data_IF_329542742592
#
_entry.id   IF_329542742592
#
_cell.length_a   1.000
_cell.length_b   1.000
_cell.length_c   1.000
_cell.angle_alpha   90.00
_cell.angle_beta   90.00
_cell.angle_gamma   90.00
#
_symmetry.space_group_name_H-M   'P 1'
#
loop_
_entity.id
_entity.type
_entity.pdbx_description
1 polymer ?
#
# COMPACT_ATOMS: atom_id res chain seq x y z
N UNK A 1 21.75 -7.71 -9.21
CA UNK A 1 21.76 -6.68 -9.85
C UNK A 1 20.67 -5.82 -9.25
N UNK A 2 21.13 -4.49 -9.30
CA UNK A 2 20.34 -4.04 -9.01
C UNK A 2 18.77 -3.20 -9.87
N UNK A 3 17.61 -3.28 -9.64
CA UNK A 3 16.34 -2.74 -10.47
C UNK A 3 16.31 -1.59 -10.27
N UNK A 4 16.14 -0.84 -11.77
CA UNK A 4 16.28 0.88 -11.80
C UNK A 4 14.46 0.72 -12.11
N UNK A 5 13.69 1.59 -11.05
CA UNK A 5 12.33 2.20 -11.51
C UNK A 5 12.43 3.74 -11.24
N UNK A 6 11.35 3.78 -12.40
CA UNK A 6 11.39 4.92 -12.75
C UNK A 6 9.54 5.31 -11.63
N UNK A 7 10.00 6.83 -10.65
CA UNK A 7 8.60 7.42 -10.48
C UNK A 7 9.02 8.89 -10.87
N UNK A 8 7.02 8.90 -11.54
CA UNK A 8 6.57 10.16 -11.95
C UNK A 8 6.01 10.46 -10.50
N UNK A 9 6.23 11.49 -9.93
CA UNK A 9 5.51 11.99 -8.62
C UNK A 9 5.20 13.38 -8.89
N UNK A 10 3.53 13.96 -7.91
CA UNK A 10 3.19 15.23 -8.33
C UNK A 10 1.89 15.08 -7.13
N UNK A 11 2.11 15.99 -6.29
CA UNK A 11 0.93 16.24 -5.24
C UNK A 11 1.61 15.75 -3.97
N UNK A 12 0.37 15.96 -3.04
CA UNK A 12 0.65 15.49 -1.57
C UNK A 12 0.70 13.74 -1.55
N UNK A 13 -0.01 13.34 -1.87
CA UNK A 13 0.09 11.69 -2.36
C UNK A 13 1.35 11.49 -2.66
N UNK A 14 1.80 11.70 -3.43
CA UNK A 14 3.09 11.40 -3.85
C UNK A 14 4.47 11.93 -3.22
N UNK A 15 4.24 13.09 -2.49
CA UNK A 15 4.71 13.32 -1.44
C UNK A 15 5.51 12.53 -0.12
N UNK A 16 4.14 11.80 0.59
CA UNK A 16 3.90 10.81 1.31
C UNK A 16 4.71 9.59 0.67
N UNK A 17 4.34 9.38 -0.13
CA UNK A 17 4.43 8.27 -0.57
C UNK A 17 6.09 8.07 -0.73
N UNK A 18 6.47 9.34 -1.38
CA UNK A 18 8.23 9.13 -1.37
C UNK A 18 9.14 9.23 0.12
N UNK A 19 8.66 9.79 1.10
CA UNK A 19 9.07 9.73 2.39
C UNK A 19 8.91 8.64 3.03
N UNK A 20 7.73 7.91 2.94
CA UNK A 20 7.21 6.34 3.02
C UNK A 20 8.88 5.61 3.02
N UNK A 21 9.06 5.59 1.34
CA UNK A 21 9.70 4.99 0.42
C UNK A 21 11.27 5.19 0.37
N UNK A 22 11.08 6.38 1.06
CA UNK A 22 13.54 6.57 1.61
C UNK A 22 13.34 5.87 2.78
N UNK A 23 12.42 6.07 3.79
CA UNK A 23 12.69 5.00 4.92
C UNK A 23 12.53 3.41 5.16
N UNK A 24 12.35 2.95 3.69
CA UNK A 24 11.97 1.50 3.02
C UNK A 24 12.92 1.42 2.40
N UNK A 25 13.97 1.74 1.76
CA UNK A 25 14.75 1.61 1.10
C UNK A 25 15.79 0.57 0.69
N UNK A 26 16.30 -0.21 -0.04
CA UNK A 26 16.70 -1.49 -0.12
C UNK A 26 17.85 -1.46 -1.26
N UNK A 27 19.16 -2.13 -0.59
CA UNK A 27 20.15 -2.32 -2.03
C UNK A 27 19.84 -2.43 -2.79
N UNK A 28 18.94 -3.42 -3.23
CA UNK A 28 18.58 -3.91 -4.54
C UNK A 28 18.15 -3.04 -5.44
N UNK A 29 16.95 -1.69 -5.32
CA UNK A 29 16.61 -1.27 -5.99
C UNK A 29 17.61 -0.07 -6.46
N UNK A 30 17.12 1.00 -7.54
CA UNK A 30 17.29 2.48 -7.40
C UNK A 30 16.32 3.20 -7.71
N UNK A 31 16.16 3.98 -8.25
CA UNK A 31 15.11 5.42 -8.23
C UNK A 31 15.47 6.23 -8.94
N UNK A 32 14.71 6.38 -10.06
CA UNK A 32 14.22 7.30 -10.95
C UNK A 32 13.69 8.74 -10.66
N UNK A 33 13.43 9.78 -9.97
CA UNK A 33 12.28 10.04 -9.72
C UNK A 33 11.62 11.24 -11.13
N UNK A 34 10.89 11.27 -11.06
CA UNK A 34 10.62 12.47 -12.15
C UNK A 34 9.69 13.36 -11.65
N UNK A 35 9.70 15.13 -11.49
CA UNK A 35 8.38 15.52 -10.59
C UNK A 35 8.45 17.05 -11.36
N UNK A 36 7.18 17.51 -11.44
CA UNK A 36 7.18 18.94 -12.28
C UNK A 36 7.86 19.98 -11.43
N UNK A 37 7.80 19.53 -9.74
CA UNK A 37 8.59 20.42 -9.12
C UNK A 37 9.77 19.66 -7.86
N UNK A 38 10.29 20.82 -7.40
CA UNK A 38 11.03 19.95 -6.67
C UNK A 38 10.69 19.33 -5.39
N UNK A 39 10.70 18.00 -5.00
CA UNK A 39 9.86 17.57 -3.74
C UNK A 39 10.91 17.24 -2.40
N UNK A 40 10.90 17.79 -1.99
CA UNK A 40 11.79 17.83 -0.47
C UNK A 40 12.14 16.14 0.02
N UNK A 41 12.81 15.50 0.12
CA UNK A 41 12.98 14.10 -0.28
C UNK A 41 14.57 14.36 1.32
N UNK A 42 14.25 15.06 2.61
CA UNK A 42 15.39 15.02 3.46
C UNK A 42 16.18 13.77 3.64
N UNK A 43 15.73 12.58 3.88
CA UNK A 43 16.12 10.84 3.95
C UNK A 43 16.52 10.44 2.56
N UNK A 44 16.41 11.02 1.30
CA UNK A 44 16.77 9.82 0.02
C UNK A 44 17.77 9.93 0.20
N UNK A 45 18.20 8.39 -0.16
CA UNK A 45 19.75 8.05 -0.16
C UNK A 45 20.38 8.06 -1.19
N UNK A 46 21.79 7.03 -1.50
CA UNK A 46 21.95 7.28 -2.53
C UNK A 46 21.38 6.93 -4.30
N UNK A 47 20.55 5.90 -3.38
CA UNK A 47 20.04 5.20 -4.67
C UNK A 47 18.83 5.71 -5.10
N UNK A 48 18.48 7.43 -5.59
CA UNK A 48 17.81 8.32 -5.30
C UNK A 48 18.52 9.03 -6.55
N UNK A 49 17.55 9.09 -7.63
CA UNK A 49 18.44 9.83 -8.43
C UNK A 49 16.73 11.22 -8.99
N UNK A 50 17.03 12.47 -8.75
CA UNK A 50 16.20 13.57 -8.88
C UNK A 50 16.01 13.96 -10.30
N UNK A 51 15.23 14.29 -11.14
CA UNK A 51 15.21 15.26 -12.12
C UNK A 51 14.26 15.80 -12.23
N UNK A 52 13.96 17.32 -12.34
CA UNK A 52 12.71 17.95 -11.99
C UNK A 52 12.34 18.80 -13.52
N UNK A 53 11.38 18.21 -14.39
CA UNK A 53 10.45 18.95 -15.86
C UNK A 53 9.07 18.34 -15.60
N UNK A 54 8.38 18.53 -16.97
CA UNK A 54 7.23 18.16 -16.67
C UNK A 54 6.98 17.34 -17.59
N UNK A 55 6.60 15.56 -16.77
CA UNK A 55 6.81 14.25 -17.15
C UNK A 55 5.81 14.06 -18.62
N UNK A 56 4.53 15.44 -18.83
CA UNK A 56 3.78 15.33 -20.02
C UNK A 56 4.97 15.58 -21.40
N UNK A 57 6.17 15.94 -21.08
CA UNK A 57 6.93 16.19 -22.31
C UNK A 57 7.89 14.59 -22.65
N UNK A 58 7.16 14.43 -24.30
CA UNK A 58 8.13 13.25 -24.35
C UNK A 58 9.22 13.09 -24.80
N UNK A 59 9.55 13.94 -25.52
CA UNK A 59 11.33 14.20 -25.57
C UNK A 59 11.85 14.19 -24.48
N UNK A 60 11.39 14.68 -23.33
CA UNK A 60 12.12 14.52 -22.16
C UNK A 60 12.27 13.34 -21.62
N UNK A 61 10.88 12.74 -21.25
CA UNK A 61 11.00 11.56 -20.53
C UNK A 61 11.98 10.65 -21.36
N UNK A 62 12.01 10.87 -22.64
CA UNK A 62 12.29 9.46 -23.87
C UNK A 62 13.92 9.56 -23.78
N UNK A 63 14.59 10.74 -23.06
CA UNK A 63 16.24 10.86 -23.03
C UNK A 63 16.21 10.40 -21.79
N UNK A 64 15.55 10.57 -20.59
CA UNK A 64 15.64 9.64 -19.47
C UNK A 64 15.96 8.23 -19.60
N UNK A 65 15.04 7.88 -20.05
CA UNK A 65 14.60 6.12 -20.54
C UNK A 65 15.37 5.19 -20.22
N UNK A 66 16.10 4.48 -19.94
CA UNK A 66 16.94 3.28 -20.74
C UNK A 66 16.55 1.74 -20.50
N UNK A 67 16.69 1.27 -21.13
CA UNK A 67 16.41 -0.16 -21.68
C UNK A 67 16.32 -1.01 -20.58
N UNK A 68 17.16 -0.42 -19.24
CA UNK A 68 17.30 -1.20 -17.75
C UNK A 68 15.97 -0.61 -16.76
N UNK A 69 15.25 0.13 -17.66
CA UNK A 69 13.95 0.70 -16.64
C UNK A 69 12.58 -0.39 -17.34
N UNK A 70 12.14 -1.19 -16.42
CA UNK A 70 11.53 -1.94 -16.38
C UNK A 70 10.25 -1.76 -15.97
N UNK A 71 10.00 -1.12 -14.87
CA UNK A 71 9.53 -0.55 -13.71
C UNK A 71 8.73 0.83 -13.30
N UNK A 72 7.37 1.26 -13.75
CA UNK A 72 7.26 2.76 -13.47
C UNK A 72 5.95 2.94 -13.00
N UNK A 73 6.33 3.62 -11.75
CA UNK A 73 5.05 4.36 -10.74
C UNK A 73 4.68 5.87 -11.28
N UNK A 74 3.64 5.92 -11.45
CA UNK A 74 2.92 7.10 -11.96
C UNK A 74 1.85 7.89 -10.74
N UNK A 75 1.96 8.73 -9.83
CA UNK A 75 1.57 9.16 -8.74
C UNK A 75 1.41 10.22 -8.84
N UNK A 76 0.08 11.18 -9.83
CA UNK A 76 0.04 12.10 -9.80
C UNK A 76 -1.04 12.68 -9.26
N UNK A 77 -1.54 14.46 -9.21
CA UNK A 77 -2.61 14.82 -8.57
C UNK A 77 -3.59 14.69 -9.52
N UNK A 78 -3.02 15.21 -10.63
CA UNK A 78 -4.11 15.31 -11.85
C UNK A 78 -3.92 14.23 -12.74
N UNK A 79 -5.02 13.09 -12.62
CA UNK A 79 -5.20 12.00 -13.06
C UNK A 79 -5.21 12.21 -14.74
N UNK A 80 -5.80 13.04 -15.22
CA UNK A 80 -5.50 13.50 -16.70
C UNK A 80 -4.43 13.81 -17.48
N UNK A 81 -3.21 13.95 -16.48
CA UNK A 81 -1.78 13.87 -17.01
C UNK A 81 -1.14 12.76 -16.49
N UNK A 82 -1.77 11.75 -15.42
CA UNK A 82 -0.85 10.67 -14.91
C UNK A 82 -1.29 10.14 -16.38
N UNK A 83 -2.96 9.79 -17.01
CA UNK A 83 -2.86 9.21 -18.25
C UNK A 83 -1.96 9.26 -19.01
N UNK A 84 -1.52 10.48 -19.24
CA UNK A 84 -1.00 11.22 -20.33
C UNK A 84 0.75 10.97 -20.13
N UNK A 85 1.29 10.34 -19.27
CA UNK A 85 2.43 9.92 -18.99
C UNK A 85 2.43 8.79 -19.28
N UNK A 86 1.38 7.60 -18.87
CA UNK A 86 0.82 6.33 -19.08
C UNK A 86 1.51 5.98 -20.46
N UNK A 87 0.30 7.20 -21.45
CA UNK A 87 0.50 6.59 -23.00
C UNK A 87 1.82 7.19 -23.47
N UNK A 88 2.69 7.70 -23.15
CA UNK A 88 4.36 8.39 -23.47
C UNK A 88 4.94 7.24 -23.01
N UNK A 89 4.71 6.40 -21.85
CA UNK A 89 5.73 5.46 -21.10
C UNK A 89 4.89 4.13 -21.90
N UNK A 90 3.92 4.12 -22.29
CA UNK A 90 3.55 2.98 -23.19
C UNK A 90 4.06 2.72 -24.35
N UNK A 91 3.69 4.05 -25.17
CA UNK A 91 4.71 4.27 -26.38
C UNK A 91 5.75 4.05 -26.91
N UNK A 92 6.67 4.14 -25.40
CA UNK A 92 8.54 3.85 -25.23
C UNK A 92 8.25 2.20 -25.21
N UNK A 93 7.59 1.24 -23.98
CA UNK A 93 7.70 0.09 -23.73
C UNK A 93 6.39 -0.39 -23.35
N UNK A 94 6.26 -1.70 -24.40
CA UNK A 94 4.87 -2.83 -23.99
C UNK A 94 5.00 -3.19 -22.95
N UNK A 95 6.43 -3.66 -22.71
CA UNK A 95 6.82 -4.72 -21.30
C UNK A 95 6.81 -4.11 -20.46
N UNK A 96 6.84 -2.76 -19.99
CA UNK A 96 7.18 -2.09 -18.78
C UNK A 96 6.03 -2.63 -17.81
N UNK A 97 5.94 -2.40 -16.62
CA UNK A 97 5.22 -3.00 -15.77
C UNK A 97 4.76 -1.31 -15.26
N UNK A 98 3.38 -0.94 -15.22
CA UNK A 98 3.37 0.13 -15.21
C UNK A 98 2.41 0.10 -13.68
N UNK A 99 2.05 0.91 -12.68
CA UNK A 99 1.28 1.47 -11.36
C UNK A 99 1.23 2.82 -11.87
N UNK A 100 0.08 2.99 -11.49
CA UNK A 100 -0.89 4.44 -12.05
C UNK A 100 -1.89 4.55 -10.99
N UNK A 101 -2.07 5.82 -10.41
CA UNK A 101 -3.00 6.37 -9.25
C UNK A 101 -4.10 6.85 -10.42
N UNK A 102 -5.39 6.43 -10.40
CA UNK A 102 -6.37 7.02 -11.05
C UNK A 102 -7.87 6.09 -10.68
N UNK A 103 -9.02 6.11 -11.12
CA UNK A 103 -10.28 5.75 -10.95
C UNK A 103 -10.67 4.89 -12.24
N UNK A 104 -9.59 5.12 -13.79
CA UNK A 104 -10.49 4.47 -14.77
C UNK A 104 -9.03 4.26 -15.51
N UNK A 105 -9.22 2.80 -16.50
CA UNK A 105 -8.07 2.32 -17.10
C UNK A 105 -8.86 2.69 -18.54
N UNK A 106 -7.84 3.42 -19.62
CA UNK A 106 -8.00 3.76 -20.92
C UNK A 106 -8.46 2.41 -21.90
N UNK A 107 -7.83 1.37 -21.15
CA UNK A 107 -8.11 0.07 -22.35
C UNK A 107 -7.44 -1.22 -20.94
N UNK A 108 -8.02 -2.52 -21.34
CA UNK A 108 -7.00 -3.76 -20.83
C UNK A 108 -5.62 -3.59 -21.29
N UNK A 109 -4.76 -3.85 -20.06
CA UNK A 109 -3.37 -3.60 -20.08
C UNK A 109 -2.91 -4.71 -19.32
N UNK A 110 -2.48 -6.04 -19.41
CA UNK A 110 -1.90 -6.72 -18.40
C UNK A 110 -0.63 -6.35 -17.97
N UNK A 111 0.10 -5.03 -18.50
CA UNK A 111 0.96 -4.82 -17.41
C UNK A 111 1.15 -3.34 -16.76
N UNK A 112 -0.20 -3.06 -16.75
CA UNK A 112 -0.66 -1.72 -16.04
C UNK A 112 -1.80 -1.94 -15.02
N UNK A 113 -1.02 -1.97 -13.68
CA UNK A 113 -1.93 -1.89 -12.20
C UNK A 113 -2.61 -0.47 -11.80
N UNK A 114 -3.60 -0.69 -11.66
CA UNK A 114 -4.62 0.88 -11.59
C UNK A 114 -4.99 0.99 -10.59
N UNK A 115 -4.18 1.65 -9.13
CA UNK A 115 -4.66 1.90 -7.36
C UNK A 115 -5.78 3.41 -7.17
N UNK A 116 -6.70 2.92 -7.15
CA UNK A 116 -7.74 4.18 -6.54
C UNK A 116 -8.09 4.38 -5.14
N UNK A 117 -7.85 5.60 -5.15
CA UNK A 117 -8.27 6.29 -3.64
C UNK A 117 -9.07 5.79 -2.99
N UNK A 118 -10.22 6.20 -3.85
CA UNK A 118 -12.09 6.19 -2.90
C UNK A 118 -12.09 5.10 -2.17
N UNK A 119 -11.26 3.36 -2.87
CA UNK A 119 -11.62 2.37 -1.78
C UNK A 119 -10.86 2.62 -1.10
N UNK A 120 -9.19 3.30 -0.95
CA UNK A 120 -8.52 2.94 0.00
C UNK A 120 -8.91 4.03 1.02
N UNK A 121 -9.52 5.28 1.17
CA UNK A 121 -9.85 6.34 2.13
C UNK A 121 -11.15 5.84 2.92
N UNK A 122 -12.37 5.00 1.63
CA UNK A 122 -13.14 4.23 2.52
C UNK A 122 -12.96 3.04 3.50
N UNK A 123 -12.30 2.82 3.25
CA UNK A 123 -11.53 1.38 4.02
C UNK A 123 -10.57 1.98 5.12
N UNK A 124 -10.04 3.59 4.96
CA UNK A 124 -9.63 3.35 6.50
C UNK A 124 -10.45 4.40 7.39
N UNK A 125 -12.01 5.17 6.38
CA UNK A 125 -13.01 5.58 7.31
C UNK A 125 -13.91 4.21 8.19
N UNK A 126 -13.70 3.21 7.29
CA UNK A 126 -14.82 2.30 7.80
C UNK A 126 -14.04 1.24 9.27
N UNK A 127 -12.44 1.61 9.61
CA UNK A 127 -11.64 1.15 10.53
C UNK A 127 -11.92 1.85 11.00
N UNK A 128 -12.34 3.50 11.44
CA UNK A 128 -12.52 4.38 12.30
C UNK A 128 -14.45 3.97 13.12
N UNK A 129 -14.74 3.06 12.44
CA UNK A 129 -16.00 3.21 13.13
C UNK A 129 -15.94 2.20 14.26
N UNK A 130 -16.76 2.39 15.49
CA UNK A 130 -16.38 2.03 16.04
C UNK A 130 -17.21 0.06 16.58
N UNK A 131 -16.70 -0.76 16.45
CA UNK A 131 -17.06 -2.41 16.98
C UNK A 131 -17.01 -3.12 15.01
N UNK A 132 -16.41 -2.18 14.59
CA UNK A 132 -16.44 -2.68 12.84
C UNK A 132 -15.16 -3.91 12.76
N UNK A 133 -15.06 -5.03 12.64
CA UNK A 133 -13.65 -6.15 11.93
C UNK A 133 -12.89 -5.46 11.26
N UNK A 134 -11.64 -5.23 11.84
CA UNK A 134 -10.16 -4.66 10.93
C UNK A 134 -10.22 -5.95 10.20
N UNK A 135 -9.91 -5.83 9.09
CA UNK A 135 -9.21 -7.10 8.15
C UNK A 135 -7.90 -6.07 7.82
N UNK A 136 -7.04 -6.67 7.63
CA UNK A 136 -5.68 -6.72 7.61
C UNK A 136 -5.20 -7.33 6.12
N UNK A 137 -5.52 -5.82 4.95
CA UNK A 137 -5.22 -6.66 3.20
C UNK A 137 -3.89 -6.98 3.33
N UNK A 138 -2.82 -7.30 3.64
CA UNK A 138 -1.60 -7.23 3.42
C UNK A 138 -1.23 -8.68 4.02
N UNK A 139 -1.78 -9.97 5.07
CA UNK A 139 -1.54 -10.40 5.46
C UNK A 139 -2.67 -11.89 4.98
N UNK A 140 -1.93 -12.84 4.36
CA UNK A 140 -2.99 -13.91 4.01
C UNK A 140 -2.97 -14.47 2.67
N UNK A 141 -3.59 -12.91 1.74
CA UNK A 141 -3.52 -13.04 0.11
C UNK A 141 -4.89 -14.10 -0.18
N UNK A 142 -5.93 -13.93 0.21
CA UNK A 142 -7.42 -15.18 0.24
C UNK A 142 -6.64 -16.37 0.82
N UNK A 143 -6.11 -17.05 1.38
CA UNK A 143 -5.35 -17.98 1.77
C UNK A 143 -5.56 -18.99 3.63
N UNK A 144 -5.81 -17.28 4.39
CA UNK A 144 -5.83 -17.34 5.79
C UNK A 144 -5.85 -15.79 6.36
N UNK A 145 -6.90 -15.41 6.44
CA UNK A 145 -7.29 -13.50 6.76
C UNK A 145 -6.70 -13.60 8.40
N UNK A 146 -6.43 -12.75 8.92
CA UNK A 146 -6.21 -11.94 10.33
C UNK A 146 -6.83 -10.84 10.36
N UNK A 147 -8.07 -10.87 11.16
CA UNK A 147 -8.90 -9.69 11.37
C UNK A 147 -8.64 -9.33 12.42
N UNK A 148 -9.18 -8.24 13.39
CA UNK A 148 -9.10 -7.75 14.35
C UNK A 148 -10.78 -7.40 14.75
N UNK A 149 -11.06 -8.02 15.87
CA UNK A 149 -12.30 -7.41 16.47
C UNK A 149 -12.43 -7.11 17.77
N UNK A 150 -13.44 -6.04 17.92
CA UNK A 150 -13.10 -5.68 19.17
C UNK A 150 -14.45 -6.36 19.88
N UNK A 151 -14.81 -6.58 20.94
CA UNK A 151 -15.67 -7.48 21.53
C UNK A 151 -16.53 -5.96 22.77
N UNK A 152 -18.15 -5.77 21.41
CA UNK A 152 -18.48 -5.12 22.87
C UNK A 152 -19.49 -5.15 23.98
N UNK A 153 -20.08 -4.73 24.66
CA UNK A 153 -20.75 -4.43 26.01
C UNK A 153 -21.74 -5.88 25.31
N UNK A 154 -22.39 -6.32 26.39
CA UNK A 154 -23.41 -7.41 25.66
C UNK A 154 -23.07 -8.49 24.66
N UNK A 155 -21.71 -8.52 23.96
CA UNK A 155 -21.72 -9.42 22.79
C UNK A 155 -21.69 -10.74 23.09
N UNK A 156 -22.63 -11.49 22.66
CA UNK A 156 -22.89 -13.08 22.88
C UNK A 156 -20.75 -13.72 23.22
N UNK A 157 -19.56 -13.22 22.44
CA UNK A 157 -18.42 -13.36 23.05
C UNK A 157 -17.78 -13.10 24.20
N UNK A 158 -18.68 -11.57 24.93
CA UNK A 158 -18.47 -11.15 26.10
C UNK A 158 -18.50 -11.86 27.40
N UNK A 159 -17.54 -11.47 28.50
CA UNK A 159 -17.47 -12.67 29.49
C UNK A 159 -17.48 -14.28 29.60
N UNK A 160 -17.13 -15.15 28.47
CA UNK A 160 -16.77 -16.03 27.89
C UNK A 160 -15.59 -16.26 28.40
N UNK A 161 -15.61 -17.64 28.30
CA UNK A 161 -13.71 -18.06 28.44
C UNK A 161 -13.79 -18.93 27.09
N UNK A 162 -12.35 -18.60 26.66
CA UNK A 162 -11.68 -18.69 24.89
C UNK A 162 -12.20 -20.26 24.88
N UNK A 163 -12.11 -20.99 25.56
CA UNK A 163 -12.52 -22.42 25.36
C UNK A 163 -13.83 -22.82 25.24
N UNK A 164 -14.73 -21.96 25.59
CA UNK A 164 -15.90 -22.25 25.38
C UNK A 164 -16.51 -21.79 23.91
N UNK A 165 -15.75 -20.63 23.58
CA UNK A 165 -16.41 -20.45 22.11
C UNK A 165 -16.30 -21.17 20.88
N UNK A 166 -16.97 -21.80 20.15
CA UNK A 166 -16.92 -22.63 19.50
C UNK A 166 -16.47 -21.92 18.35
N UNK A 167 -15.23 -22.18 17.70
CA UNK A 167 -14.36 -22.25 16.61
C UNK A 167 -14.26 -23.11 15.45
N UNK A 168 -15.36 -23.07 14.31
CA UNK A 168 -15.83 -23.61 12.95
C UNK A 168 -14.82 -23.16 11.83
N UNK A 169 -14.44 -22.13 11.22
CA UNK A 169 -13.92 -21.68 10.32
C UNK A 169 -12.70 -20.59 10.60
N UNK A 170 -12.52 -20.01 11.62
CA UNK A 170 -11.62 -19.07 12.44
C UNK A 170 -11.15 -20.10 13.72
N UNK A 171 -10.01 -18.84 14.13
CA UNK A 171 -9.44 -19.21 15.00
C UNK A 171 -9.09 -17.62 16.06
N UNK A 172 -9.19 -17.59 17.10
CA UNK A 172 -8.23 -17.09 17.69
C UNK A 172 -6.93 -16.96 18.48
N UNK A 173 -6.21 -16.00 17.72
CA UNK A 173 -4.57 -16.07 17.93
C UNK A 173 -4.00 -15.39 18.62
N UNK A 174 -4.82 -14.47 19.11
CA UNK A 174 -4.20 -13.73 20.07
C UNK A 174 -5.35 -12.98 20.88
N UNK A 175 -5.35 -12.23 22.29
CA UNK A 175 -6.30 -11.07 22.86
C UNK A 175 -5.61 -10.42 23.37
N UNK A 176 -5.96 -8.83 22.85
CA UNK A 176 -5.54 -7.78 23.12
C UNK A 176 -6.27 -7.16 24.74
N UNK A 177 -5.91 -6.21 25.66
CA UNK A 177 -6.79 -5.78 26.66
C UNK A 177 -6.10 -4.36 26.68
N UNK A 178 -7.25 -3.75 27.09
CA UNK A 178 -6.89 -2.06 27.08
C UNK A 178 -5.92 -1.83 28.68
N UNK A 179 -4.98 -2.80 28.98
CA UNK A 179 -4.35 -2.73 30.67
C UNK A 179 -3.16 -3.43 30.41
N UNK A 180 -2.81 -4.09 29.05
CA UNK A 180 -1.86 -4.63 29.09
C UNK A 180 -1.13 -4.31 27.80
N UNK A 181 0.28 -4.13 27.85
CA UNK A 181 0.93 -3.29 26.29
C UNK A 181 1.20 -4.59 25.36
N UNK A 182 1.03 -6.01 26.01
CA UNK A 182 1.63 -6.65 24.71
C UNK A 182 0.36 -7.70 24.73
N UNK A 183 -0.18 -8.11 23.15
CA UNK A 183 -0.93 -9.43 23.17
C UNK A 183 -0.50 -11.09 24.08
N UNK A 184 -1.89 -11.19 24.36
CA UNK A 184 -1.66 -12.74 24.80
C UNK A 184 -1.87 -13.39 23.66
N UNK A 185 -1.40 -14.35 23.26
CA UNK A 185 -0.71 -15.56 22.37
C UNK A 185 -1.52 -16.74 22.90
N UNK A 186 -2.30 -17.12 22.31
CA UNK A 186 -3.17 -18.37 22.58
C UNK A 186 -2.29 -19.99 21.79
N UNK A 187 -1.39 -20.30 22.91
CA UNK A 187 -0.69 -21.38 22.56
C UNK A 187 -1.56 -22.71 21.86
N UNK A 188 -2.30 -23.17 23.09
CA UNK A 188 -3.28 -23.67 23.29
C UNK A 188 -5.16 -23.96 23.45
N UNK A 189 -6.01 -24.92 22.93
CA UNK A 189 -7.50 -24.54 23.69
C UNK A 189 -7.40 -24.84 25.20
N UNK A 190 -6.68 -24.71 25.87
CA UNK A 190 -7.13 -25.25 27.16
C UNK A 190 -6.62 -23.73 28.36
N UNK A 191 -6.49 -23.02 27.33
CA UNK A 191 -6.59 -21.69 28.28
C UNK A 191 -7.40 -21.23 28.89
N UNK A 192 -7.81 -21.50 29.70
CA UNK A 192 -8.88 -20.48 30.84
C UNK A 192 -9.04 -19.02 31.07
N UNK A 193 -8.34 -18.38 29.63
CA UNK A 193 -8.67 -17.20 29.44
C UNK A 193 -10.29 -16.64 29.27
N UNK A 194 -10.48 -15.57 30.05
CA UNK A 194 -12.09 -15.12 30.14
C UNK A 194 -11.90 -13.84 29.04
N UNK A 195 -12.23 -13.67 28.33
CA UNK A 195 -12.83 -12.53 27.86
C UNK A 195 -13.29 -11.37 29.03
N UNK A 196 -12.53 -10.50 29.12
CA UNK A 196 -12.83 -9.58 29.85
C UNK A 196 -12.34 -8.14 29.07
N UNK A 197 -13.26 -7.65 29.49
CA UNK A 197 -12.87 -6.05 28.69
C UNK A 197 -11.34 -5.61 29.32
#
# INVERSE_FOLDING_TARGET
MVRKILLVLDGAVATDFLRNLCGRSTPYNSYLVVSKKPIDAQNAGQDFEFVVFDPTSPSKLFALLSKDILDALIIMENYAEGIEVYHILRSYSKRMAIVLLGDKLPKEDKNLSLVTEIPLVAAHFIEKVPNIPIISKDIGIHKGEIMEVTIPFGSSFAYRTIGSITQKKWKIVALYRERNDFPFFLRDRTDGTVCKR
#
